data_IF_330661107177
#
_entry.id   IF_330661107177
#
_cell.length_a   1.000
_cell.length_b   1.000
_cell.length_c   1.000
_cell.angle_alpha   90.00
_cell.angle_beta   90.00
_cell.angle_gamma   90.00
#
_symmetry.space_group_name_H-M   'P 1'
#
loop_
_entity.id
_entity.type
_entity.pdbx_description
1 polymer ?
#
# COMPACT_ATOMS: atom_id res chain seq x y z
N UNK A 1 -21.45 -48.64 -35.40
CA UNK A 1 -20.98 -47.64 -34.22
C UNK A 1 -20.01 -47.31 -32.92
N UNK A 2 -20.05 -48.66 -32.62
CA UNK A 2 -19.49 -48.51 -30.73
C UNK A 2 -18.18 -48.64 -30.75
N UNK A 3 -17.06 -48.49 -32.11
CA UNK A 3 -15.41 -48.40 -31.98
C UNK A 3 -15.17 -47.20 -31.97
N UNK A 4 -16.09 -45.87 -32.47
CA UNK A 4 -15.68 -44.21 -32.75
C UNK A 4 -15.97 -43.66 -31.15
N UNK A 5 -16.83 -44.32 -30.41
CA UNK A 5 -17.11 -43.76 -28.92
C UNK A 5 -15.73 -44.26 -28.40
N UNK A 6 -15.22 -44.81 -28.15
CA UNK A 6 -14.04 -45.57 -27.80
C UNK A 6 -12.79 -44.67 -27.88
N UNK A 7 -13.08 -44.18 -29.11
CA UNK A 7 -11.24 -43.40 -29.70
C UNK A 7 -11.53 -42.18 -28.94
N UNK A 8 -12.67 -41.29 -29.07
CA UNK A 8 -13.22 -40.43 -28.82
C UNK A 8 -12.94 -39.88 -27.14
N UNK A 9 -12.90 -41.25 -26.20
CA UNK A 9 -13.11 -41.23 -24.72
C UNK A 9 -11.29 -41.18 -24.38
N UNK A 10 -10.72 -42.22 -25.37
CA UNK A 10 -9.14 -41.98 -24.98
C UNK A 10 -8.56 -41.13 -25.29
N UNK A 11 -8.58 -40.49 -26.62
CA UNK A 11 -8.59 -39.14 -27.00
C UNK A 11 -8.64 -37.84 -25.72
N UNK A 12 -9.58 -37.78 -25.42
CA UNK A 12 -10.47 -36.53 -24.27
C UNK A 12 -9.19 -37.09 -22.72
N UNK A 13 -9.34 -38.41 -22.54
CA UNK A 13 -8.35 -38.80 -21.45
C UNK A 13 -7.14 -38.71 -21.79
N UNK A 14 -6.42 -38.87 -22.76
CA UNK A 14 -4.40 -38.92 -22.83
C UNK A 14 -4.33 -37.04 -23.17
N UNK A 15 -5.54 -36.34 -23.61
CA UNK A 15 -5.31 -34.92 -23.53
C UNK A 15 -5.34 -34.27 -22.35
N UNK A 16 -6.24 -34.77 -21.12
CA UNK A 16 -6.49 -34.63 -19.58
C UNK A 16 -5.71 -34.56 -19.32
N UNK A 17 -5.09 -35.82 -19.29
CA UNK A 17 -3.51 -36.58 -18.50
C UNK A 17 -2.33 -35.67 -19.11
N UNK A 18 -2.56 -35.14 -20.10
CA UNK A 18 -1.40 -34.44 -21.13
C UNK A 18 -1.28 -32.72 -20.42
N UNK A 19 -2.35 -32.18 -20.37
CA UNK A 19 -2.69 -31.06 -19.76
C UNK A 19 -2.34 -30.85 -18.48
N UNK A 20 -2.56 -32.38 -17.65
CA UNK A 20 -2.20 -32.16 -16.02
C UNK A 20 -1.28 -32.13 -16.09
N UNK A 21 -0.28 -32.87 -16.12
CA UNK A 21 1.19 -33.32 -16.45
C UNK A 21 1.84 -31.49 -16.55
N UNK A 22 1.44 -31.38 -17.70
CA UNK A 22 2.22 -30.04 -18.55
C UNK A 22 2.04 -28.67 -17.01
N UNK A 23 0.42 -29.06 -16.38
CA UNK A 23 0.22 -27.68 -15.16
C UNK A 23 0.92 -28.26 -13.80
N UNK A 24 1.02 -29.63 -13.93
CA UNK A 24 2.37 -30.00 -12.35
C UNK A 24 3.66 -29.75 -12.90
N UNK A 25 4.20 -29.65 -14.11
CA UNK A 25 5.35 -30.01 -14.29
C UNK A 25 5.86 -27.91 -14.39
N UNK A 26 5.05 -27.21 -15.00
CA UNK A 26 4.84 -25.67 -15.11
C UNK A 26 4.89 -25.47 -13.39
N UNK A 27 4.08 -25.33 -12.39
CA UNK A 27 3.83 -25.55 -11.34
C UNK A 27 5.45 -25.91 -10.03
N UNK A 28 6.09 -26.87 -10.89
CA UNK A 28 7.15 -27.20 -9.79
C UNK A 28 8.29 -26.51 -10.49
N UNK A 29 7.86 -26.18 -11.70
CA UNK A 29 9.59 -25.38 -12.57
C UNK A 29 8.99 -23.93 -11.73
N UNK A 30 8.14 -23.20 -11.08
CA UNK A 30 7.90 -21.99 -10.78
C UNK A 30 8.46 -22.43 -9.13
N UNK A 31 7.97 -23.24 -8.55
CA UNK A 31 7.99 -23.71 -7.15
C UNK A 31 10.04 -23.73 -7.37
N UNK A 32 10.60 -24.28 -7.69
CA UNK A 32 11.94 -24.13 -7.87
C UNK A 32 12.60 -23.09 -8.38
N UNK A 33 11.83 -22.13 -8.70
CA UNK A 33 12.85 -21.00 -8.90
C UNK A 33 12.60 -19.66 -8.15
N UNK A 34 11.29 -19.94 -6.75
CA UNK A 34 11.27 -19.63 -5.50
C UNK A 34 11.89 -19.50 -4.48
N UNK A 35 13.74 -19.72 -4.53
CA UNK A 35 14.51 -20.27 -3.75
C UNK A 35 15.26 -18.96 -3.00
N UNK A 36 15.62 -18.71 -2.24
CA UNK A 36 16.55 -17.52 -2.06
C UNK A 36 18.18 -18.39 -1.52
N UNK A 37 19.27 -18.64 -2.55
CA UNK A 37 20.19 -19.36 -2.54
C UNK A 37 21.32 -18.78 -1.50
N UNK A 38 20.73 -17.61 -0.93
CA UNK A 38 21.47 -16.82 0.09
C UNK A 38 20.73 -17.10 1.52
N UNK A 39 20.27 -17.76 1.60
CA UNK A 39 19.04 -18.19 3.04
C UNK A 39 19.27 -19.75 3.61
N UNK A 40 19.36 -19.79 4.60
CA UNK A 40 19.20 -20.91 5.71
C UNK A 40 18.02 -21.28 5.56
N UNK A 41 17.15 -22.11 5.10
CA UNK A 41 15.51 -22.78 5.35
C UNK A 41 15.85 -23.66 6.60
N UNK A 42 15.43 -23.49 8.04
CA UNK A 42 15.54 -24.55 8.69
C UNK A 42 14.46 -25.49 8.78
N UNK A 43 14.75 -26.54 9.32
CA UNK A 43 13.74 -27.63 9.40
C UNK A 43 12.44 -27.17 10.47
N UNK A 44 11.29 -27.17 9.84
CA UNK A 44 9.86 -27.12 11.09
C UNK A 44 9.06 -27.74 11.24
N UNK A 45 8.57 -28.67 12.08
CA UNK A 45 7.45 -29.01 12.14
C UNK A 45 6.03 -29.05 12.56
N UNK A 46 5.19 -29.11 11.27
CA UNK A 46 3.83 -28.15 11.27
C UNK A 46 3.13 -28.34 12.58
N UNK A 47 2.30 -27.44 12.92
CA UNK A 47 1.39 -27.89 13.86
C UNK A 47 0.33 -28.10 13.45
N UNK A 48 -1.41 -28.53 13.99
CA UNK A 48 -2.39 -28.21 13.56
C UNK A 48 -3.12 -26.61 13.47
N UNK A 49 -2.67 -26.02 14.44
CA UNK A 49 -2.75 -25.12 14.56
C UNK A 49 -2.34 -23.66 13.67
N UNK A 50 -1.36 -24.05 12.52
CA UNK A 50 -0.77 -23.03 11.68
C UNK A 50 -1.46 -22.91 10.82
N UNK A 51 -1.33 -21.80 10.27
CA UNK A 51 -2.01 -20.59 9.40
C UNK A 51 -0.96 -21.47 8.46
N UNK A 52 -1.76 -22.24 7.17
CA UNK A 52 -1.11 -22.06 5.75
C UNK A 52 -0.85 -21.27 5.15
N UNK A 53 -0.14 -21.39 3.85
CA UNK A 53 0.04 -19.91 3.10
C UNK A 53 0.83 -20.70 2.00
N UNK A 54 0.43 -20.58 0.91
CA UNK A 54 1.11 -20.79 -0.48
C UNK A 54 1.93 -19.82 -0.73
N UNK A 55 3.09 -20.15 -1.19
CA UNK A 55 4.39 -18.79 -0.99
C UNK A 55 4.29 -18.38 -2.77
N UNK A 56 3.90 -19.30 -3.60
CA UNK A 56 3.62 -18.84 -5.06
C UNK A 56 2.67 -17.94 -5.63
N UNK A 57 0.85 -18.32 -4.26
CA UNK A 57 -0.15 -17.37 -4.81
C UNK A 57 0.28 -15.94 -3.80
N UNK A 58 0.92 -16.04 -3.14
CA UNK A 58 1.17 -15.34 -2.25
C UNK A 58 1.98 -14.40 -3.28
N UNK A 59 2.81 -14.34 -4.19
CA UNK A 59 3.80 -13.90 -4.76
C UNK A 59 2.97 -13.39 -6.26
N UNK A 60 2.36 -13.60 -6.66
CA UNK A 60 0.62 -13.60 -7.40
C UNK A 60 0.06 -12.38 -6.28
N UNK A 61 -0.31 -12.61 -5.12
CA UNK A 61 -1.13 -11.34 -4.64
C UNK A 61 0.01 -9.88 -4.32
N UNK A 62 1.39 -10.56 -4.02
CA UNK A 62 2.44 -9.41 -4.14
C UNK A 62 2.15 -8.62 -5.78
N UNK A 63 2.32 -9.43 -6.82
CA UNK A 63 2.00 -8.84 -7.46
C UNK A 63 1.08 -7.70 -7.93
N UNK A 64 -0.19 -8.78 -7.64
CA UNK A 64 -1.45 -7.67 -7.61
C UNK A 64 -1.10 -6.52 -6.81
N UNK A 65 -0.69 -6.75 -5.51
CA UNK A 65 -0.43 -5.65 -5.21
C UNK A 65 0.37 -4.26 -5.72
N UNK A 66 1.53 -4.48 -6.17
CA UNK A 66 2.37 -3.51 -7.09
C UNK A 66 1.69 -3.26 -8.30
N UNK A 67 0.96 -3.58 -9.00
CA UNK A 67 0.27 -3.24 -9.71
C UNK A 67 -1.21 -2.46 -9.66
N UNK A 68 -1.64 -2.67 -8.63
CA UNK A 68 -3.17 -1.93 -8.51
C UNK A 68 -2.60 -0.77 -7.49
N UNK A 69 -1.68 -0.61 -6.71
CA UNK A 69 -1.16 0.58 -6.58
C UNK A 69 -0.68 1.51 -7.57
N UNK A 70 0.22 0.75 -8.63
CA UNK A 70 0.48 1.83 -9.50
C UNK A 70 -0.67 2.41 -10.33
N UNK A 71 -1.72 1.15 -10.92
CA UNK A 71 -3.27 1.93 -11.33
C UNK A 71 -3.59 3.16 -10.28
N UNK A 72 -3.23 2.75 -9.16
CA UNK A 72 -4.28 3.54 -8.29
C UNK A 72 -3.76 4.92 -8.00
N UNK A 73 -2.24 5.15 -8.37
CA UNK A 73 -1.28 5.99 -7.49
C UNK A 73 -1.70 7.09 -9.04
N UNK A 74 -1.11 6.49 -9.98
CA UNK A 74 -1.07 7.44 -11.03
C UNK A 74 -2.83 7.94 -11.71
N UNK A 75 -3.98 6.92 -11.19
CA UNK A 75 -4.98 7.39 -11.41
C UNK A 75 -5.42 8.97 -10.46
N UNK A 76 -4.77 8.79 -9.30
CA UNK A 76 -5.46 9.72 -7.64
C UNK A 76 -4.20 10.70 -8.24
N UNK A 77 -3.03 10.85 -8.81
CA UNK A 77 -2.04 12.00 -9.30
C UNK A 77 -2.60 12.45 -10.51
N UNK A 78 -3.99 12.38 -11.06
CA UNK A 78 -4.62 13.61 -11.61
C UNK A 78 -5.21 14.18 -11.28
N UNK A 79 -5.83 14.03 -9.93
CA UNK A 79 -6.45 15.04 -9.09
C UNK A 79 -5.80 15.49 -7.94
N UNK A 80 -4.25 15.19 -7.84
CA UNK A 80 -3.84 15.17 -6.53
C UNK A 80 -3.52 16.99 -6.00
N UNK A 81 -3.88 17.33 -5.02
CA UNK A 81 -4.39 18.39 -4.75
C UNK A 81 -4.73 19.57 -5.58
N UNK A 82 -5.74 19.39 -6.21
CA UNK A 82 -6.66 20.41 -6.94
C UNK A 82 -8.09 20.52 -6.05
N UNK A 83 -8.10 20.13 -5.19
CA UNK A 83 -9.27 20.29 -3.98
C UNK A 83 -9.14 19.94 -2.81
N UNK A 84 -8.48 21.08 -2.01
CA UNK A 84 -8.50 21.03 -0.76
C UNK A 84 -9.43 21.63 0.59
N UNK A 85 -10.27 22.29 -0.48
CA UNK A 85 -11.38 23.46 0.12
C UNK A 85 -10.68 24.95 0.33
N UNK A 86 -11.18 25.85 0.83
CA UNK A 86 -10.85 26.88 0.97
C UNK A 86 -10.13 27.04 2.79
N UNK A 87 -9.18 27.27 2.88
CA UNK A 87 -8.20 27.16 3.35
C UNK A 87 -7.09 28.19 3.48
N UNK A 88 -7.29 28.95 4.97
CA UNK A 88 -6.42 30.51 4.56
C UNK A 88 -6.61 31.48 3.22
N UNK A 89 -5.14 31.70 2.60
CA UNK A 89 -5.45 31.92 1.63
C UNK A 89 -5.53 31.33 0.34
N UNK A 90 -5.52 30.09 0.27
CA UNK A 90 -5.72 28.81 -0.27
C UNK A 90 -7.25 28.74 -0.83
N UNK A 91 -7.55 29.26 -2.14
CA UNK A 91 -9.14 28.74 -2.52
C UNK A 91 -9.20 27.84 -3.61
N UNK A 92 -9.60 26.25 -3.73
CA UNK A 92 -9.56 25.37 -4.36
C UNK A 92 -11.34 25.22 -4.67
N UNK A 93 -12.32 25.91 -3.91
CA UNK A 93 -13.45 26.04 -4.36
C UNK A 93 -14.21 24.33 -3.96
N UNK A 94 -15.23 24.67 -4.94
CA UNK A 94 -16.47 23.02 -4.37
C UNK A 94 -15.06 22.00 -4.55
N UNK A 95 -14.89 20.85 -3.72
CA UNK A 95 -14.57 19.92 -4.05
C UNK A 95 -15.49 18.66 -5.13
N UNK A 96 -14.46 18.03 -5.66
CA UNK A 96 -15.07 17.12 -6.97
C UNK A 96 -16.23 16.23 -6.28
N UNK A 97 -17.40 15.87 -7.28
CA UNK A 97 -18.42 14.81 -6.93
C UNK A 97 -18.39 13.92 -7.91
N UNK A 98 -19.33 12.66 -8.05
CA UNK A 98 -19.08 11.42 -8.79
C UNK A 98 -19.47 12.38 -10.32
N UNK A 99 -19.89 13.05 -10.12
CA UNK A 99 -20.51 14.02 -11.69
C UNK A 99 -19.33 14.35 -12.66
N UNK A 100 -17.77 14.51 -11.51
CA UNK A 100 -16.49 14.68 -12.10
C UNK A 100 -15.64 13.49 -12.84
N UNK A 101 -16.28 12.60 -12.59
CA UNK A 101 -15.33 11.19 -13.20
C UNK A 101 -15.69 11.54 -14.70
N UNK A 102 -15.13 11.25 -15.48
CA UNK A 102 -14.49 11.45 -16.94
C UNK A 102 -14.87 13.10 -17.60
N UNK A 103 -14.86 14.13 -16.66
CA UNK A 103 -14.64 15.16 -16.75
C UNK A 103 -13.08 15.81 -17.40
N UNK A 104 -13.11 16.83 -17.35
CA UNK A 104 -11.78 17.79 -18.03
C UNK A 104 -11.10 18.15 -16.31
N UNK A 105 -9.85 17.86 -16.29
CA UNK A 105 -9.43 17.58 -14.91
C UNK A 105 -8.74 19.10 -14.47
N UNK A 106 -9.06 20.00 -13.49
CA UNK A 106 -8.56 21.28 -12.97
C UNK A 106 -6.96 21.33 -12.76
N UNK A 107 -6.68 22.38 -12.57
CA UNK A 107 -5.36 23.03 -12.00
C UNK A 107 -5.44 23.13 -10.09
N UNK A 108 -4.36 22.02 -10.10
CA UNK A 108 -3.93 22.11 -8.60
C UNK A 108 -3.52 23.55 -8.21
N UNK A 109 -3.04 23.43 -6.36
CA UNK A 109 -2.58 24.20 -5.86
C UNK A 109 -1.53 25.06 -6.59
N UNK A 110 -0.78 24.22 -7.16
CA UNK A 110 0.72 24.86 -7.82
C UNK A 110 0.58 25.78 -8.94
N UNK A 111 -0.72 25.60 -9.39
CA UNK A 111 -0.78 26.00 -10.80
C UNK A 111 -0.84 25.07 -12.13
N UNK A 112 -1.00 25.29 -13.58
CA UNK A 112 -1.11 23.84 -14.06
C UNK A 112 0.16 23.32 -14.92
N UNK A 113 0.23 22.46 -14.67
CA UNK A 113 1.65 21.25 -15.62
C UNK A 113 2.03 20.39 -15.16
N UNK A 114 1.90 19.97 -14.03
CA UNK A 114 2.42 18.71 -13.52
C UNK A 114 1.38 17.61 -14.09
N UNK A 115 0.13 17.45 -13.57
CA UNK A 115 -0.84 16.30 -13.84
C UNK A 115 -1.46 16.98 -14.86
N UNK A 116 -1.69 17.75 -15.74
CA UNK A 116 -1.93 17.52 -17.43
C UNK A 116 -1.37 17.01 -18.31
N UNK A 117 0.17 16.54 -17.77
CA UNK A 117 0.96 15.45 -18.32
C UNK A 117 0.58 14.01 -18.04
N UNK A 118 -0.69 13.93 -17.09
CA UNK A 118 -1.02 12.29 -16.93
C UNK A 118 -2.10 12.06 -17.53
N UNK A 119 -3.10 12.65 -17.28
CA UNK A 119 -4.25 12.77 -17.98
C UNK A 119 -4.73 14.12 -18.12
N UNK A 120 -5.52 14.73 -19.24
CA UNK A 120 -6.53 16.28 -19.34
C UNK A 120 -7.71 15.68 -18.37
N UNK A 121 -8.26 14.43 -18.32
CA UNK A 121 -9.11 13.78 -17.90
C UNK A 121 -9.21 13.30 -16.90
N UNK A 122 -9.95 13.57 -15.51
CA UNK A 122 -10.42 12.46 -14.46
C UNK A 122 -10.74 11.28 -15.13
N UNK A 123 -9.82 10.31 -15.05
CA UNK A 123 -10.48 8.61 -15.53
C UNK A 123 -9.39 7.86 -14.79
N UNK A 124 -9.39 6.37 -15.05
CA UNK A 124 -8.07 5.63 -15.08
C UNK A 124 -6.78 5.97 -15.64
N UNK A 125 -5.66 6.14 -15.21
CA UNK A 125 -4.34 5.69 -16.00
C UNK A 125 -4.16 4.55 -15.68
N UNK A 126 -3.86 3.92 -17.08
CA UNK A 126 -3.33 2.82 -17.44
C UNK A 126 -1.76 2.66 -18.27
N UNK A 127 -1.25 1.53 -18.13
CA UNK A 127 -0.08 1.23 -18.55
C UNK A 127 -0.37 -0.05 -19.28
N UNK A 128 -0.11 -0.18 -20.75
CA UNK A 128 -0.55 -1.32 -21.73
C UNK A 128 0.80 -2.24 -21.43
N UNK A 129 0.63 -3.67 -22.23
CA UNK A 129 1.03 -4.50 -22.20
C UNK A 129 2.86 -4.25 -23.10
N UNK A 130 3.97 -4.27 -22.67
CA UNK A 130 4.90 -3.41 -23.09
C UNK A 130 5.35 -2.03 -23.03
N UNK A 131 4.74 -1.72 -22.10
CA UNK A 131 4.64 -0.23 -21.85
C UNK A 131 5.79 -0.36 -20.13
N UNK A 132 5.68 0.91 -19.44
CA UNK A 132 6.29 1.15 -18.68
C UNK A 132 5.53 1.85 -17.32
N UNK A 133 5.17 1.71 -16.18
CA UNK A 133 4.62 2.55 -14.93
C UNK A 133 6.31 3.00 -14.22
N UNK A 134 5.55 4.42 -14.05
CA UNK A 134 6.54 5.20 -13.12
C UNK A 134 6.60 5.07 -11.83
N UNK A 135 6.96 5.90 -10.87
CA UNK A 135 6.99 6.24 -9.48
C UNK A 135 6.88 7.78 -9.44
N UNK A 136 5.91 7.75 -7.84
CA UNK A 136 6.50 8.84 -7.06
C UNK A 136 6.32 8.13 -5.80
N UNK A 137 6.61 9.30 -4.82
CA UNK A 137 7.00 9.00 -3.32
C UNK A 137 5.75 7.54 -2.58
N UNK A 138 4.51 7.61 -3.38
CA UNK A 138 3.84 6.65 -2.58
C UNK A 138 4.14 5.14 -2.68
N UNK A 139 4.72 5.08 -4.08
CA UNK A 139 5.28 3.64 -4.86
C UNK A 139 6.90 3.40 -4.62
N UNK A 140 7.87 4.58 -4.31
CA UNK A 140 9.34 4.67 -4.29
C UNK A 140 9.84 4.47 -3.32
N UNK A 141 9.31 4.93 -2.42
CA UNK A 141 9.86 5.01 -0.42
C UNK A 141 9.63 3.25 -0.25
N UNK A 142 8.39 2.71 -0.28
CA UNK A 142 8.20 1.33 -0.55
C UNK A 142 9.05 0.63 -0.96
N UNK A 143 9.49 0.73 -2.54
CA UNK A 143 10.60 0.01 -3.15
C UNK A 143 11.93 0.04 -2.24
N UNK A 144 11.79 1.15 -1.76
CA UNK A 144 13.06 1.44 -1.52
C UNK A 144 13.48 0.52 0.22
N UNK A 145 12.09 0.41 0.74
CA UNK A 145 12.32 -0.29 1.94
C UNK A 145 12.44 -1.60 1.56
N UNK A 146 11.81 -2.52 0.48
CA UNK A 146 12.06 -3.50 0.35
C UNK A 146 13.01 -3.97 -0.35
N UNK A 147 13.86 -3.22 -1.21
CA UNK A 147 14.79 -3.20 -1.82
C UNK A 147 16.23 -3.13 -0.46
N UNK A 148 16.28 -2.42 0.64
CA UNK A 148 17.16 -2.40 1.73
C UNK A 148 16.99 -3.97 2.47
N UNK A 149 15.40 -4.14 2.53
CA UNK A 149 15.58 -5.32 3.71
C UNK A 149 16.33 -6.69 2.99
N UNK A 150 16.12 -6.56 1.46
CA UNK A 150 16.20 -7.44 0.43
C UNK A 150 17.83 -7.71 0.18
N UNK A 151 18.38 -6.54 0.24
CA UNK A 151 20.46 -6.14 -0.20
C UNK A 151 20.98 -6.33 1.03
N UNK A 152 20.35 -6.27 2.60
CA UNK A 152 21.23 -6.13 3.55
C UNK A 152 20.94 -7.76 3.93
N UNK A 153 19.91 -8.39 3.05
CA UNK A 153 19.68 -9.66 3.89
C UNK A 153 19.07 -9.45 5.34
N UNK A 154 17.96 -8.85 5.59
CA UNK A 154 17.47 -9.10 7.17
C UNK A 154 16.26 -8.95 7.04
N UNK A 155 15.32 -9.23 8.15
CA UNK A 155 13.96 -8.84 7.89
C UNK A 155 13.63 -7.60 8.94
N UNK A 156 14.45 -6.87 9.86
CA UNK A 156 14.12 -5.81 10.69
C UNK A 156 15.19 -4.50 10.11
N UNK A 157 14.75 -3.35 9.80
CA UNK A 157 16.04 -2.67 9.43
C UNK A 157 16.30 -1.88 10.68
N UNK A 158 17.42 -1.43 11.01
CA UNK A 158 18.10 -0.75 12.07
C UNK A 158 18.25 0.65 11.82
N UNK A 159 18.24 1.82 12.33
CA UNK A 159 17.73 3.57 12.45
C UNK A 159 19.44 3.64 11.05
N UNK A 160 20.76 3.14 11.27
CA UNK A 160 21.74 2.85 10.90
C UNK A 160 21.18 2.74 8.78
N UNK A 161 20.53 1.58 9.27
CA UNK A 161 20.41 0.87 7.94
C UNK A 161 19.79 1.97 7.03
N UNK A 162 18.52 2.21 7.71
CA UNK A 162 17.57 2.95 7.00
C UNK A 162 18.29 4.53 6.36
N UNK A 163 18.82 5.44 7.75
CA UNK A 163 20.04 6.82 6.69
C UNK A 163 20.74 5.94 5.98
N UNK A 164 21.95 5.01 5.83
CA UNK A 164 22.47 4.70 5.18
C UNK A 164 21.82 4.51 3.36
N UNK A 165 20.63 3.81 3.47
CA UNK A 165 19.58 3.33 2.71
C UNK A 165 19.57 4.79 1.72
N UNK A 166 18.77 5.36 2.87
CA UNK A 166 18.70 6.81 2.11
C UNK A 166 19.07 8.09 1.89
N UNK A 167 20.69 7.90 2.33
CA UNK A 167 21.33 8.68 1.77
C UNK A 167 22.13 8.28 0.07
N UNK A 168 21.91 6.87 0.59
CA UNK A 168 22.43 6.02 -1.16
C UNK A 168 21.89 5.99 -2.44
N UNK A 169 20.38 5.84 -1.94
CA UNK A 169 19.22 5.71 -2.75
C UNK A 169 18.21 6.84 -3.40
N UNK A 170 18.48 8.26 -2.60
CA UNK A 170 17.83 9.54 -2.96
C UNK A 170 18.82 10.22 -3.15
N UNK A 171 18.54 11.19 -4.10
CA UNK A 171 19.63 12.43 -5.08
C UNK A 171 19.61 13.06 -3.59
N UNK A 172 20.76 14.02 -3.28
CA UNK A 172 20.65 15.01 -2.00
C UNK A 172 21.08 16.30 -2.40
N UNK A 173 21.42 16.40 -4.15
CA UNK A 173 21.78 18.39 -4.16
C UNK A 173 20.97 18.89 -5.29
N UNK A 174 19.88 18.05 -5.62
CA UNK A 174 18.42 18.95 -6.27
C UNK A 174 17.50 18.63 -5.66
N UNK A 175 16.31 19.03 -6.15
CA UNK A 175 14.77 18.77 -6.57
C UNK A 175 14.48 17.06 -6.20
N UNK A 176 14.19 16.73 -5.38
CA UNK A 176 14.13 15.29 -4.86
C UNK A 176 13.17 14.34 -5.15
N UNK A 177 11.96 15.20 -5.02
CA UNK A 177 10.17 15.34 -4.78
C UNK A 177 10.36 14.67 -3.65
N UNK A 178 10.91 14.37 -2.67
CA UNK A 178 10.62 14.34 -0.93
C UNK A 178 9.89 15.40 -0.87
N UNK A 179 8.84 15.01 0.17
CA UNK A 179 8.08 16.21 0.48
C UNK A 179 7.92 16.31 2.05
N UNK A 180 8.01 17.60 3.06
CA UNK A 180 7.68 17.65 4.05
C UNK A 180 7.88 17.02 5.40
N UNK A 181 7.78 15.95 6.07
CA UNK A 181 8.23 15.12 6.65
C UNK A 181 9.48 14.19 6.69
N UNK A 182 8.83 13.77 4.85
CA UNK A 182 10.00 13.29 4.59
C UNK A 182 11.14 13.65 4.24
N UNK A 183 11.40 14.80 3.31
CA UNK A 183 12.52 15.76 3.05
C UNK A 183 12.78 16.45 4.53
N UNK A 184 12.47 16.59 5.45
CA UNK A 184 12.82 17.17 6.44
C UNK A 184 13.89 15.85 7.28
N UNK A 185 13.22 14.65 7.31
CA UNK A 185 13.91 13.42 8.22
C UNK A 185 15.34 13.38 7.00
N UNK A 186 14.80 13.27 5.78
CA UNK A 186 16.42 12.72 4.70
C UNK A 186 17.61 14.55 5.33
N UNK A 187 17.52 15.47 5.45
CA UNK A 187 18.06 16.33 6.38
C UNK A 187 18.63 16.40 7.49
N UNK A 188 17.83 15.81 8.17
CA UNK A 188 18.27 15.51 9.66
C UNK A 188 19.42 14.39 9.35
N UNK A 189 19.20 13.15 8.22
CA UNK A 189 19.67 12.21 8.11
C UNK A 189 21.20 12.48 7.40
N UNK A 190 21.51 13.53 6.92
CA UNK A 190 22.38 14.29 6.50
C UNK A 190 23.35 15.09 7.79
N UNK A 191 22.98 15.34 8.65
CA UNK A 191 23.11 16.17 9.76
C UNK A 191 23.65 15.09 10.86
N UNK A 192 23.63 13.44 10.24
CA UNK A 192 23.98 12.52 10.78
C UNK A 192 22.74 11.90 11.63
N UNK A 193 21.95 12.13 12.20
CA UNK A 193 20.94 11.55 12.75
C UNK A 193 19.94 10.54 12.48
N UNK A 194 19.69 9.30 12.80
CA UNK A 194 19.03 8.44 12.33
C UNK A 194 17.51 8.28 13.21
N UNK A 195 16.45 7.59 12.65
CA UNK A 195 15.64 7.28 13.04
C UNK A 195 15.68 6.57 14.70
N UNK A 196 15.27 6.44 15.57
CA UNK A 196 13.98 7.46 15.69
C UNK A 196 14.01 9.16 15.88
N UNK A 197 15.29 9.23 15.60
CA UNK A 197 15.50 10.60 15.86
C UNK A 197 14.83 11.61 15.10
N UNK A 198 14.89 11.36 13.84
CA UNK A 198 14.48 12.22 12.66
C UNK A 198 12.87 12.41 12.29
N UNK A 199 12.22 11.81 13.19
CA UNK A 199 10.67 12.17 13.61
C UNK A 199 10.44 12.92 15.24
N UNK A 200 11.74 13.48 16.00
CA UNK A 200 11.52 13.52 16.99
C UNK A 200 10.80 14.89 17.07
N UNK A 201 9.12 15.40 17.81
CA UNK A 201 8.77 16.79 17.25
C UNK A 201 9.78 17.49 17.85
N UNK A 202 11.08 17.71 18.15
CA UNK A 202 12.04 18.60 18.03
C UNK A 202 12.47 18.91 17.37
N UNK A 203 12.91 18.00 16.29
CA UNK A 203 13.95 17.88 15.16
C UNK A 203 13.33 18.01 14.24
N UNK A 204 12.03 17.63 14.19
CA UNK A 204 11.49 17.64 12.71
C UNK A 204 9.60 17.96 13.37
N UNK A 205 9.24 19.36 12.48
CA UNK A 205 8.43 20.38 13.28
C UNK A 205 7.01 19.13 12.46
N UNK A 206 7.32 18.70 11.48
CA UNK A 206 6.39 17.80 10.29
C UNK A 206 5.77 16.46 10.68
N UNK A 207 6.27 16.18 12.09
CA UNK A 207 6.01 14.53 12.38
C UNK A 207 4.70 14.19 12.22
N UNK A 208 3.37 15.20 11.91
CA UNK A 208 2.42 14.99 12.13
C UNK A 208 1.46 14.86 10.26
N UNK A 209 2.89 14.75 9.38
CA UNK A 209 2.09 14.90 7.84
C UNK A 209 2.09 13.07 7.42
N UNK A 210 1.72 13.49 6.32
CA UNK A 210 0.90 12.14 5.53
C UNK A 210 2.21 10.66 5.54
N UNK A 211 3.47 11.38 5.20
CA UNK A 211 4.87 10.63 4.58
C UNK A 211 4.71 9.32 5.17
N UNK A 212 4.26 9.17 6.57
CA UNK A 212 4.69 7.46 6.85
C UNK A 212 3.32 6.50 6.33
N UNK A 213 2.68 6.99 6.12
CA UNK A 213 0.99 6.33 5.88
C UNK A 213 1.47 6.27 4.75
N UNK A 214 1.34 6.92 3.74
CA UNK A 214 2.01 6.80 2.19
C UNK A 214 3.06 5.35 1.63
N UNK A 215 4.16 5.44 2.78
CA UNK A 215 5.28 4.47 2.49
C UNK A 215 5.52 3.57 3.43
N UNK A 216 4.63 3.04 4.44
CA UNK A 216 4.90 1.68 5.20
C UNK A 216 4.21 0.43 5.18
N UNK A 217 3.05 0.97 4.69
CA UNK A 217 2.15 -0.40 4.58
C UNK A 217 2.53 -1.73 4.18
N UNK A 218 3.59 -1.60 3.24
CA UNK A 218 3.83 -2.87 2.49
C UNK A 218 4.77 -3.88 3.66
N UNK A 219 5.26 -3.35 4.93
CA UNK A 219 5.20 -4.07 6.34
C UNK A 219 4.28 -4.66 7.31
N UNK A 220 3.13 -4.33 6.63
CA UNK A 220 1.79 -5.25 6.79
C UNK A 220 2.17 -6.39 6.00
N UNK A 221 2.37 -6.35 4.56
CA UNK A 221 2.40 -7.92 3.70
C UNK A 221 3.45 -8.44 4.29
N UNK A 222 4.72 -8.11 4.67
CA UNK A 222 5.99 -8.72 4.63
C UNK A 222 5.57 -9.53 6.59
N UNK A 223 4.39 -9.87 6.76
CA UNK A 223 3.92 -10.27 8.07
C UNK A 223 3.17 -11.14 8.43
N UNK A 224 2.63 -11.90 7.45
CA UNK A 224 1.40 -12.40 6.52
C UNK A 224 0.42 -13.14 7.88
N UNK A 225 -0.47 -12.48 8.50
CA UNK A 225 -2.08 -13.01 9.83
C UNK A 225 -1.08 -12.21 10.79
N UNK A 226 -0.51 -11.42 11.28
CA UNK A 226 0.66 -11.10 12.57
C UNK A 226 0.48 -10.01 12.50
N UNK A 227 -0.09 -9.08 12.72
CA UNK A 227 -0.04 -7.69 12.58
C UNK A 227 0.68 -7.04 13.71
N UNK A 228 0.56 -7.92 14.89
CA UNK A 228 1.87 -7.79 16.12
C UNK A 228 3.30 -7.91 15.39
N UNK A 229 3.26 -8.86 14.33
CA UNK A 229 5.09 -8.79 13.83
C UNK A 229 4.86 -8.05 13.04
N UNK A 230 4.32 -7.60 11.95
CA UNK A 230 4.33 -6.38 11.44
C UNK A 230 4.31 -4.93 11.71
N UNK A 231 3.77 -4.81 12.45
CA UNK A 231 4.22 -3.19 13.75
C UNK A 231 5.80 -3.37 13.84
N UNK A 232 5.97 -4.61 14.77
CA UNK A 232 7.62 -4.52 14.70
C UNK A 232 8.45 -4.56 13.62
N UNK A 233 8.04 -5.19 12.35
CA UNK A 233 8.79 -4.72 11.23
C UNK A 233 8.90 -3.50 10.77
N UNK A 234 7.75 -2.71 11.08
CA UNK A 234 7.32 -1.18 10.31
C UNK A 234 7.91 -0.03 11.34
N UNK A 235 8.24 -0.06 12.80
CA UNK A 235 8.54 0.85 13.81
C UNK A 235 9.37 1.32 13.28
N UNK A 236 10.56 1.49 13.03
CA UNK A 236 11.51 2.32 12.59
C UNK A 236 11.39 3.39 10.99
N UNK A 237 11.06 2.32 9.78
CA UNK A 237 10.40 3.15 9.02
C UNK A 237 9.44 3.96 9.35
N UNK A 238 7.97 3.93 10.38
CA UNK A 238 7.41 4.64 10.20
C UNK A 238 7.40 5.80 11.26
N UNK A 239 8.72 5.28 11.80
CA UNK A 239 9.24 6.71 13.01
C UNK A 239 10.32 7.03 12.29
N UNK A 240 10.64 7.20 10.94
CA UNK A 240 11.69 7.77 10.44
C UNK A 240 11.18 9.44 10.02
N UNK A 241 10.10 9.36 10.00
CA UNK A 241 9.11 10.52 9.74
C UNK A 241 8.10 10.72 10.66
N UNK A 242 7.45 9.70 11.25
CA UNK A 242 5.96 10.22 12.03
C UNK A 242 6.19 9.66 13.54
N UNK A 243 5.03 10.90 14.59
CA UNK A 243 4.84 10.55 15.77
C UNK A 243 3.30 10.87 15.78
N UNK A 244 3.21 10.42 17.05
CA UNK A 244 1.80 10.60 17.86
C UNK A 244 0.63 10.02 16.50
N UNK A 245 -0.40 10.66 16.66
CA UNK A 245 -1.29 10.41 15.26
C UNK A 245 -0.73 9.68 13.90
N UNK A 246 -0.07 10.84 13.54
CA UNK A 246 0.61 9.88 12.10
C UNK A 246 1.21 8.60 12.44
N UNK A 247 2.00 8.29 13.54
CA UNK A 247 2.22 6.91 13.48
C UNK A 247 1.62 6.25 13.74
N UNK A 248 0.17 6.30 14.52
CA UNK A 248 -1.01 5.20 14.93
C UNK A 248 -1.39 5.60 13.70
N UNK A 249 -1.80 6.28 12.52
CA UNK A 249 -2.40 6.17 11.32
C UNK A 249 -1.45 5.58 10.58
N UNK A 250 -0.33 5.66 10.63
CA UNK A 250 0.39 4.25 9.50
C UNK A 250 0.66 3.15 9.90
N UNK A 251 0.33 3.08 11.17
CA UNK A 251 0.09 1.54 12.05
C UNK A 251 -0.90 0.71 11.73
N UNK A 252 -2.17 1.72 11.89
CA UNK A 252 -2.99 1.53 11.06
C UNK A 252 -3.26 0.61 9.58
N UNK A 253 -2.50 0.80 8.83
CA UNK A 253 -2.65 0.69 7.52
C UNK A 253 -1.46 -0.30 7.41
N UNK A 254 -0.57 -0.63 8.16
CA UNK A 254 0.28 -1.75 8.22
C UNK A 254 -0.46 -3.09 8.77
N UNK A 255 -1.35 -2.38 10.31
CA UNK A 255 -2.34 -3.58 10.39
C UNK A 255 -3.04 -4.31 9.61
N UNK A 256 -4.19 -3.30 8.51
CA UNK A 256 -4.69 -3.92 7.12
C UNK A 256 -3.99 -4.37 6.34
N UNK A 257 -2.61 -4.43 5.78
CA UNK A 257 -2.25 -4.91 5.08
C UNK A 257 -1.77 -6.38 5.46
N UNK A 258 -1.57 -6.29 6.65
CA UNK A 258 -0.85 -7.77 7.96
C UNK A 258 -2.46 -8.59 7.37
N UNK A 259 -3.30 -8.07 8.26
CA UNK A 259 -5.15 -8.97 8.10
C UNK A 259 -5.62 -9.38 6.67
N UNK A 260 -4.68 -8.55 5.39
CA UNK A 260 -5.87 -8.86 4.00
C UNK A 260 -5.52 -10.60 3.86
N UNK A 261 -4.18 -11.08 4.41
CA UNK A 261 -3.87 -12.37 4.34
C UNK A 261 -4.72 -13.35 5.40
N UNK A 262 -5.06 -12.81 6.82
CA UNK A 262 -5.91 -13.41 7.07
C UNK A 262 -7.63 -13.87 6.97
N UNK A 263 -7.83 -12.69 6.15
CA UNK A 263 -9.35 -13.20 6.27
C UNK A 263 -10.05 -14.12 4.76
N UNK A 264 -11.12 -14.84 5.16
CA UNK A 264 -11.61 -15.94 4.75
C UNK A 264 -12.04 -16.02 2.59
N UNK A 265 -11.60 -16.27 2.08
CA UNK A 265 -11.68 -15.36 0.44
C UNK A 265 -12.97 -15.92 0.25
N UNK A 266 -13.27 -16.56 0.81
CA UNK A 266 -14.90 -17.38 0.66
C UNK A 266 -16.34 -15.68 0.81
N UNK A 267 -15.33 -15.40 1.98
CA UNK A 267 -16.53 -13.66 2.64
C UNK A 267 -16.42 -12.90 1.34
N UNK A 268 -17.98 -11.82 1.15
CA UNK A 268 -17.68 -10.92 0.68
C UNK A 268 -16.38 -10.01 0.79
N UNK A 269 -15.66 -9.39 -0.23
CA UNK A 269 -14.64 -8.73 -0.19
C UNK A 269 -15.64 -7.01 0.93
N UNK A 270 -16.71 -6.39 0.84
CA UNK A 270 -17.14 -5.59 1.73
C UNK A 270 -16.97 -6.07 3.06
N UNK A 271 -17.10 -7.07 3.60
CA UNK A 271 -17.73 -8.02 4.92
C UNK A 271 -15.83 -7.80 5.32
N UNK A 272 -14.81 -8.40 4.17
CA UNK A 272 -13.53 -8.49 4.62
C UNK A 272 -12.98 -6.84 5.30
N UNK A 273 -13.16 -6.42 3.89
CA UNK A 273 -12.33 -4.88 4.42
C UNK A 273 -13.48 -3.82 5.93
N UNK A 274 -14.71 -4.24 6.42
CA UNK A 274 -15.37 -3.65 7.08
C UNK A 274 -14.30 -4.45 8.74
N UNK A 275 -13.82 -5.36 8.33
CA UNK A 275 -13.74 -6.47 9.69
C UNK A 275 -12.23 -6.15 9.89
N UNK A 276 -11.49 -5.93 8.87
CA UNK A 276 -10.20 -5.78 8.49
C UNK A 276 -10.00 -4.38 9.25
N UNK A 277 -10.69 -3.29 9.01
CA UNK A 277 -10.72 -1.62 9.28
C UNK A 277 -11.09 -1.89 10.55
N UNK A 278 -12.16 -2.69 10.77
CA UNK A 278 -12.30 -2.13 12.37
C UNK A 278 -11.56 -2.71 13.87
N UNK A 279 -10.78 -3.98 13.28
CA UNK A 279 -9.48 -4.61 13.98
C UNK A 279 -8.43 -3.46 14.03
N UNK A 280 -7.78 -2.63 12.83
CA UNK A 280 -6.82 -1.75 12.52
C UNK A 280 -7.24 -0.34 14.14
N UNK A 281 -8.28 0.03 13.57
CA UNK A 281 -9.14 0.78 14.96
C UNK A 281 -8.89 0.69 15.88
N UNK A 282 -8.55 0.00 16.54
CA UNK A 282 -8.14 -0.58 17.59
C UNK A 282 -7.17 -0.37 18.31
N UNK A 283 -5.46 0.04 17.27
CA UNK A 283 -4.64 0.61 17.28
C UNK A 283 -4.62 1.86 17.65
N UNK A 284 -6.07 2.77 16.98
CA UNK A 284 -6.02 3.85 16.79
C UNK A 284 -6.46 4.51 18.82
N UNK A 285 -5.61 5.48 19.63
CA UNK A 285 -6.15 5.86 21.07
C UNK A 285 -7.32 6.57 20.95
N UNK A 286 -8.19 5.85 21.52
CA UNK A 286 -10.07 6.38 21.49
C UNK A 286 -9.78 7.81 21.46
N UNK A 287 -8.71 8.80 22.64
CA UNK A 287 -8.95 10.37 22.66
C UNK A 287 -8.36 10.50 21.42
N UNK A 288 -7.92 9.96 20.59
CA UNK A 288 -6.78 11.43 19.49
C UNK A 288 -8.11 10.72 18.28
N UNK A 289 -7.33 11.99 17.29
CA UNK A 289 -8.31 12.78 16.69
C UNK A 289 -8.34 11.64 15.38
N UNK A 290 -7.54 11.28 15.48
CA UNK A 290 -7.73 9.74 14.46
C UNK A 290 -8.49 8.86 14.44
N UNK A 291 -8.39 8.70 15.74
CA UNK A 291 -9.95 7.95 16.01
C UNK A 291 -11.24 8.14 16.00
N UNK A 292 -11.47 9.37 16.37
CA UNK A 292 -12.93 9.87 16.01
C UNK A 292 -12.98 10.44 14.77
N UNK A 293 -11.84 10.72 13.97
CA UNK A 293 -12.27 10.87 12.14
C UNK A 293 -12.75 9.22 12.01
N UNK A 294 -12.30 8.63 11.79
CA UNK A 294 -12.59 6.70 11.83
C UNK A 294 -13.93 6.84 11.97
N UNK A 295 -14.28 6.58 13.60
CA UNK A 295 -15.51 6.08 14.04
C UNK A 295 -16.65 7.15 13.29
N UNK A 296 -16.21 9.10 13.23
CA UNK A 296 -17.29 9.71 12.62
C UNK A 296 -17.57 9.15 10.95
N UNK A 297 -16.71 9.06 10.35
CA UNK A 297 -16.76 8.56 8.69
C UNK A 297 -17.42 7.05 9.00
N UNK A 298 -17.46 5.97 9.81
CA UNK A 298 -18.44 4.85 9.83
C UNK A 298 -19.57 5.51 10.24
N UNK A 299 -19.87 6.20 11.19
CA UNK A 299 -21.14 6.61 11.82
C UNK A 299 -22.17 7.26 10.37
N UNK A 300 -21.12 8.00 9.69
CA UNK A 300 -22.09 8.37 8.83
C UNK A 300 -22.25 7.42 7.06
N UNK A 301 -21.32 6.53 7.28
CA UNK A 301 -21.40 5.69 6.29
C UNK A 301 -22.35 4.42 6.55
N UNK A 302 -22.59 4.46 7.87
CA UNK A 302 -23.86 3.13 8.64
C UNK A 302 -25.25 3.54 8.24
N UNK A 303 -25.23 5.37 8.75
CA UNK A 303 -26.34 6.07 8.37
C UNK A 303 -27.10 6.48 6.66
N UNK A 304 -25.95 5.54 5.49
CA UNK A 304 -26.14 5.98 4.57
C UNK A 304 -26.07 7.56 3.64
N UNK A 305 -25.20 8.18 4.52
CA UNK A 305 -25.06 9.21 4.02
C UNK A 305 -24.01 9.69 2.93
N UNK A 306 -24.79 9.83 1.70
CA UNK A 306 -23.52 9.94 0.62
C UNK A 306 -22.21 10.55 0.56
N UNK A 307 -21.22 9.57 -0.09
CA UNK A 307 -19.68 10.12 0.71
C UNK A 307 -19.43 11.46 0.15
N UNK A 308 -19.80 12.58 -0.92
CA UNK A 308 -19.50 13.30 -1.04
C UNK A 308 -19.30 14.26 -0.05
N UNK A 309 -21.25 14.42 0.65
CA UNK A 309 -21.37 14.85 1.67
C UNK A 309 -20.54 14.45 3.03
N UNK A 310 -20.52 13.15 3.00
CA UNK A 310 -19.57 13.12 4.14
C UNK A 310 -17.77 13.37 4.38
N UNK A 311 -17.45 14.15 2.91
CA UNK A 311 -16.21 14.36 2.77
C UNK A 311 -16.32 15.69 3.16
N UNK A 312 -17.43 16.48 2.68
CA UNK A 312 -17.37 17.91 3.00
C UNK A 312 -17.72 18.10 4.29
N UNK A 313 -17.94 17.21 4.98
CA UNK A 313 -18.21 17.07 6.75
C UNK A 313 -17.15 17.08 7.26
N UNK A 314 -15.96 16.09 6.62
CA UNK A 314 -14.69 16.01 7.47
C UNK A 314 -14.35 17.55 6.80
N UNK A 315 -14.18 18.17 6.05
CA UNK A 315 -13.77 19.17 5.59
C UNK A 315 -14.30 20.26 6.95
N UNK A 316 -15.28 20.76 6.87
CA UNK A 316 -15.66 21.62 7.72
C UNK A 316 -15.76 20.93 8.94
N UNK A 317 -15.39 20.16 9.74
CA UNK A 317 -15.51 19.84 10.87
C UNK A 317 -13.76 19.86 11.41
N UNK A 318 -12.98 19.39 10.83
CA UNK A 318 -11.56 19.61 11.52
C UNK A 318 -10.85 20.29 10.16
N UNK A 319 -10.79 21.04 9.24
CA UNK A 319 -10.19 21.38 8.76
C UNK A 319 -10.32 23.54 9.09
N UNK A 320 -11.88 23.59 9.11
CA UNK A 320 -12.51 24.56 9.58
C UNK A 320 -13.23 25.00 11.09
N UNK A 321 -13.64 23.79 11.57
CA UNK A 321 -13.71 24.13 12.91
C UNK A 321 -12.87 23.67 13.55
N UNK A 322 -11.70 22.81 13.36
CA UNK A 322 -10.34 21.92 14.18
C UNK A 322 -11.32 21.39 14.90
N UNK A 323 -11.80 20.78 14.96
CA UNK A 323 -12.60 19.74 16.37
C UNK A 323 -11.90 18.73 16.81
N UNK A 324 -12.36 17.96 17.63
CA UNK A 324 -11.43 16.71 18.59
C UNK A 324 -10.32 16.62 18.68
N UNK A 325 -9.83 18.10 18.67
CA UNK A 325 -8.27 18.23 19.17
C UNK A 325 -6.91 18.17 17.90
N UNK A 326 -7.69 18.19 16.28
CA UNK A 326 -7.23 18.86 15.09
C UNK A 326 -6.93 19.51 14.82
N UNK A 327 -5.93 20.41 14.84
CA UNK A 327 -5.36 21.94 15.31
C UNK A 327 -4.42 22.34 14.12
N UNK A 328 -4.04 21.43 12.95
CA UNK A 328 -3.03 21.21 12.55
C UNK A 328 -3.03 22.40 11.08
N UNK A 329 -4.34 22.99 11.10
CA UNK A 329 -4.71 24.04 10.09
C UNK A 329 -4.51 25.25 10.72
N UNK A 330 -4.29 25.79 11.77
CA UNK A 330 -4.18 26.80 12.70
C UNK A 330 -2.27 26.80 12.34
N UNK A 331 -1.71 25.82 12.72
CA UNK A 331 -0.40 26.09 13.07
C UNK A 331 0.38 26.36 11.84
N UNK A 332 -0.11 27.37 10.85
CA UNK A 332 0.78 27.52 9.26
C UNK A 332 1.74 27.03 9.02
N UNK A 333 1.97 25.40 9.06
CA UNK A 333 2.99 24.54 8.28
C UNK A 333 2.42 24.58 6.71
N UNK A 334 3.40 23.96 6.36
CA UNK A 334 3.24 22.91 4.23
C UNK A 334 1.66 24.00 4.49
N UNK A 335 1.20 24.69 3.11
CA UNK A 335 -0.27 24.68 3.21
C UNK A 335 -1.35 24.83 3.98
N UNK A 336 -1.29 24.88 4.76
CA UNK A 336 -1.92 25.39 5.86
C UNK A 336 -2.28 23.40 5.83
N UNK A 337 -1.27 22.17 6.59
CA UNK A 337 -1.21 21.64 6.75
C UNK A 337 -2.56 20.80 5.71
N UNK A 338 -2.54 20.85 4.44
CA UNK A 338 -3.15 20.24 3.07
C UNK A 338 -2.80 18.51 3.40
N UNK A 339 -0.93 18.23 3.42
CA UNK A 339 -0.78 17.38 3.61
C UNK A 339 -0.79 16.41 5.14
N UNK A 340 -1.37 17.26 6.07
CA UNK A 340 -1.60 16.28 6.92
C UNK A 340 -2.02 15.11 7.05
N UNK A 341 -1.67 13.82 8.22
CA UNK A 341 -2.13 12.66 8.09
C UNK A 341 -3.79 12.26 8.04
N UNK A 342 -3.95 13.46 9.24
CA UNK A 342 -5.30 13.38 9.99
C UNK A 342 -6.50 13.14 8.73
N UNK A 343 -6.26 14.68 8.00
CA UNK A 343 -7.19 15.16 6.82
C UNK A 343 -7.14 14.17 6.23
N UNK A 344 -6.17 13.86 5.34
CA UNK A 344 -6.14 12.66 4.52
C UNK A 344 -6.13 11.08 4.61
N UNK A 345 -5.89 10.94 6.33
CA UNK A 345 -6.39 9.56 6.69
C UNK A 345 -8.09 9.78 6.73
N UNK A 346 -8.74 10.49 7.27
CA UNK A 346 -9.99 10.90 7.29
C UNK A 346 -10.82 10.57 5.93
N UNK A 347 -10.04 11.57 4.93
CA UNK A 347 -10.20 10.80 3.30
C UNK A 347 -10.01 9.58 2.93
N UNK A 348 -9.07 9.20 3.08
CA UNK A 348 -8.84 7.41 3.14
C UNK A 348 -10.11 6.78 3.30
N UNK A 349 -10.78 7.06 4.49
CA UNK A 349 -11.52 5.89 4.91
C UNK A 349 -12.68 6.41 4.57
N UNK A 350 -13.12 7.58 3.77
CA UNK A 350 -14.34 7.39 2.79
C UNK A 350 -14.26 6.83 1.64
N UNK A 351 -13.01 6.42 1.09
CA UNK A 351 -12.84 6.15 0.14
C UNK A 351 -13.01 4.30 0.63
N UNK A 352 -12.06 3.87 1.12
CA UNK A 352 -11.82 2.45 1.74
C UNK A 352 -13.48 2.24 2.09
N UNK A 353 -14.21 2.90 2.72
CA UNK A 353 -15.69 2.50 3.40
C UNK A 353 -16.51 1.81 2.23
N UNK A 354 -17.16 3.36 1.56
CA UNK A 354 -17.76 3.75 0.16
C UNK A 354 -17.24 3.06 -0.61
N UNK A 355 -16.23 2.45 -0.76
CA UNK A 355 -15.64 1.59 -2.41
C UNK A 355 -16.39 0.34 -2.12
N UNK A 356 -16.66 -0.67 -0.78
CA UNK A 356 -16.93 -1.19 -0.43
C UNK A 356 -16.26 -2.99 -1.02
N UNK A 357 -15.08 -2.42 -1.52
CA UNK A 357 -14.02 -3.52 -1.68
C UNK A 357 -14.52 -3.71 -3.38
N UNK A 358 -14.74 -3.24 -3.92
CA UNK A 358 -14.75 -2.74 -5.32
C UNK A 358 -13.63 -2.09 -5.60
N UNK A 359 -12.47 -2.05 -6.35
CA UNK A 359 -11.49 -1.68 -7.13
C UNK A 359 -11.75 -0.62 -7.25
N UNK A 360 -12.33 -0.44 -8.41
CA UNK A 360 -12.42 0.57 -9.29
C UNK A 360 -13.21 1.48 -8.48
N UNK A 361 -14.41 1.64 -7.40
CA UNK A 361 -14.93 2.39 -7.22
C UNK A 361 -14.16 3.03 -5.38
N UNK A 362 -13.47 2.11 -5.04
CA UNK A 362 -13.01 2.66 -4.42
C UNK A 362 -11.60 3.58 -4.49
N UNK A 363 -10.71 3.71 -5.78
CA UNK A 363 -9.66 4.35 -6.63
C UNK A 363 -11.10 5.64 -6.82
N UNK A 364 -11.96 5.46 -7.75
CA UNK A 364 -12.60 6.59 -7.97
C UNK A 364 -12.77 7.33 -6.98
N UNK A 365 -13.62 6.88 -5.48
CA UNK A 365 -13.67 7.71 -4.74
C UNK A 365 -12.59 8.48 -3.67
N UNK A 366 -11.48 7.49 -4.01
CA UNK A 366 -10.24 8.34 -3.65
C UNK A 366 -9.37 9.58 -4.82
N UNK A 367 -9.72 9.10 -5.76
CA UNK A 367 -9.10 10.69 -6.50
C UNK A 367 -10.14 11.57 -6.80
N UNK A 368 -11.62 11.49 -6.46
CA UNK A 368 -12.45 12.44 -6.33
C UNK A 368 -12.79 13.00 -4.95
N UNK A 369 -12.24 12.87 -3.81
CA UNK A 369 -12.12 13.05 -2.35
C UNK A 369 -11.58 14.48 -2.40
N UNK A 370 -10.32 14.38 -3.01
CA UNK A 370 -9.36 15.86 -2.93
C UNK A 370 -8.14 15.53 -1.97
N UNK A 371 -7.71 16.82 -1.55
CA UNK A 371 -6.52 16.74 -0.87
C UNK A 371 -5.06 15.83 -1.43
N UNK A 372 -4.48 15.05 -0.97
CA UNK A 372 -3.02 14.34 -1.34
C UNK A 372 -4.27 12.87 -2.18
N UNK A 373 -4.96 12.93 -3.44
CA UNK A 373 -5.72 12.32 -3.74
C UNK A 373 -4.88 10.58 -3.71
N UNK A 374 -3.40 11.08 -4.79
CA UNK A 374 -2.93 9.65 -4.88
C UNK A 374 -2.62 8.58 -3.94
N UNK A 375 -2.42 9.28 -2.61
CA UNK A 375 -2.17 8.25 -1.60
C UNK A 375 -2.94 7.50 -1.19
N UNK A 376 -4.36 8.19 -1.11
CA UNK A 376 -5.21 6.92 -0.54
C UNK A 376 -5.52 5.38 -1.68
N UNK A 377 -5.59 6.46 -3.15
CA UNK A 377 -5.44 5.80 -4.15
C UNK A 377 -4.78 4.64 -3.99
N UNK A 378 -3.58 4.90 -3.84
CA UNK A 378 -2.39 3.91 -4.17
C UNK A 378 -2.42 2.79 -3.06
N UNK A 379 -2.19 3.20 -1.47
CA UNK A 379 -2.66 2.21 -0.51
C UNK A 379 -3.31 1.56 -0.14
N UNK A 380 -4.75 2.03 -1.33
CA UNK A 380 -6.45 0.67 -1.27
C UNK A 380 -5.81 0.12 -2.61
N UNK A 381 -5.62 0.71 -3.61
CA UNK A 381 -5.32 0.16 -5.26
C UNK A 381 -4.46 -1.27 -4.72
N UNK A 382 -2.95 -0.40 -3.77
CA UNK A 382 -2.40 -1.90 -3.46
C UNK A 382 -3.19 -2.87 -2.56
N UNK A 383 -3.74 -2.34 -1.64
CA UNK A 383 -4.51 -3.74 -0.70
C UNK A 383 -5.37 -4.35 -1.36
N UNK A 384 -6.58 -3.66 -2.37
CA UNK A 384 -7.22 -4.52 -2.99
C UNK A 384 -6.72 -5.29 -3.98
N UNK A 385 -5.58 -4.56 -4.72
CA UNK A 385 -5.04 -5.35 -5.67
C UNK A 385 -4.13 -6.37 -4.65
N UNK A 386 -3.97 -6.70 -3.91
CA UNK A 386 -3.43 -7.82 -3.04
C UNK A 386 -3.59 -8.94 -2.89
N UNK A 387 -5.42 -8.32 -2.25
CA UNK A 387 -6.61 -9.05 -2.05
C UNK A 387 -7.38 -10.12 -3.22
N UNK A 388 -7.20 -9.24 -4.75
CA UNK A 388 -7.50 -10.09 -5.76
C UNK A 388 -6.50 -11.03 -6.52
N UNK A 389 -5.10 -10.25 -6.19
CA UNK A 389 -3.49 -10.96 -7.30
C UNK A 389 -3.99 -10.19 -8.35
N UNK A 390 -3.22 -10.60 -9.20
CA UNK A 390 -2.73 -9.96 -10.70
C UNK A 390 -4.02 -10.26 -11.30
N UNK A 391 -4.63 -11.94 -11.71
CA UNK A 391 -5.30 -11.82 -12.51
C UNK A 391 -6.75 -11.00 -12.29
N UNK A 392 -7.04 -10.99 -11.03
CA UNK A 392 -8.12 -10.42 -10.12
C UNK A 392 -8.17 -8.86 -10.98
N UNK A 393 -7.32 -7.91 -10.71
CA UNK A 393 -6.89 -7.21 -11.13
C UNK A 393 -6.99 -7.02 -12.61
N UNK A 394 -6.28 -7.64 -13.63
CA UNK A 394 -6.79 -7.63 -15.18
C UNK A 394 -8.09 -7.92 -15.38
N UNK A 395 -8.76 -9.24 -14.73
CA UNK A 395 -10.53 -8.96 -14.69
C UNK A 395 -11.14 -7.52 -14.10
N UNK A 396 -10.63 -7.02 -13.46
CA UNK A 396 -11.39 -6.10 -12.72
C UNK A 396 -11.45 -4.58 -13.86
N UNK A 397 -10.37 -4.78 -14.44
CA UNK A 397 -10.35 -4.13 -15.79
C UNK A 397 -10.35 -4.18 -16.56
N UNK A 398 -10.67 -5.40 -17.19
CA UNK A 398 -10.75 -6.11 -18.33
C UNK A 398 -9.67 -5.57 -19.27
N UNK A 399 -8.30 -5.70 -19.02
CA UNK A 399 -7.23 -5.80 -19.65
C UNK A 399 -5.80 -5.68 -19.16
N UNK A 400 -5.28 -6.22 -20.44
CA UNK A 400 -3.72 -6.67 -19.75
C UNK A 400 -2.66 -5.22 -19.64
N UNK A 401 -2.07 -5.21 -18.28
CA UNK A 401 -0.91 -4.77 -17.99
C UNK A 401 0.28 -4.76 -18.56
N UNK A 402 1.19 -3.26 -18.62
CA UNK A 402 2.41 -3.42 -18.47
C UNK A 402 3.31 -3.83 -16.96
N UNK A 403 4.18 -5.07 -17.40
CA UNK A 403 4.77 -5.63 -15.89
C UNK A 403 6.23 -4.89 -15.60
N UNK A 404 6.47 -3.80 -16.48
CA UNK A 404 7.77 -2.93 -16.00
C UNK A 404 7.37 -1.91 -14.79
N UNK A 405 8.35 -1.56 -14.01
CA UNK A 405 8.28 -0.76 -13.38
C UNK A 405 9.73 0.60 -13.19
N UNK A 406 9.66 1.41 -12.56
CA UNK A 406 10.62 2.89 -13.42
C UNK A 406 10.87 3.15 -11.85
N UNK A 407 11.70 3.27 -10.97
CA UNK A 407 11.55 4.29 -9.69
C UNK A 407 12.08 5.35 -10.37
N UNK A 408 11.31 6.89 -9.75
CA UNK A 408 11.57 8.04 -10.14
C UNK A 408 12.89 8.31 -9.97
N UNK A 409 13.52 9.38 -10.97
CA UNK A 409 14.37 10.01 -11.78
C UNK A 409 15.46 10.32 -10.72
N UNK A 410 14.58 10.84 -9.76
CA UNK A 410 15.66 11.16 -7.92
C UNK A 410 15.96 10.06 -7.18
N UNK A 411 15.87 9.03 -7.98
CA UNK A 411 16.01 7.42 -6.79
C UNK A 411 17.12 7.45 -7.72
N UNK A 412 18.57 6.74 -7.01
CA UNK A 412 19.49 6.31 -7.55
C UNK A 412 20.30 4.95 -7.21
N UNK A 413 21.15 4.42 -7.44
CA UNK A 413 22.03 3.54 -7.21
C UNK A 413 21.35 1.90 -7.27
N UNK A 414 20.28 2.30 -7.99
CA UNK A 414 19.64 0.42 -8.25
C UNK A 414 20.10 -0.06 -9.05
N UNK A 415 19.75 -1.65 -9.25
CA UNK A 415 20.06 -1.75 -10.55
C UNK A 415 19.41 -2.13 -11.91
N UNK A 416 19.91 -1.67 -13.16
CA UNK A 416 19.13 -1.66 -14.11
C UNK A 416 18.83 -0.21 -14.45
N UNK A 417 19.24 0.29 -13.72
CA UNK A 417 18.95 1.84 -13.42
C UNK A 417 17.52 2.42 -13.01
N UNK A 418 17.44 1.15 -11.89
CA UNK A 418 15.91 1.50 -11.70
C UNK A 418 14.51 0.88 -12.02
N UNK A 419 15.19 0.25 -13.07
CA UNK A 419 14.06 -0.56 -13.98
C UNK A 419 14.02 -2.01 -13.29
N UNK A 420 13.28 -2.39 -13.09
CA UNK A 420 12.63 -3.61 -12.32
C UNK A 420 11.16 -4.41 -12.86
N UNK A 421 11.02 -5.25 -12.58
CA UNK A 421 9.54 -5.66 -13.16
C UNK A 421 8.51 -6.36 -11.68
N UNK A 422 7.21 -6.20 -11.34
CA UNK A 422 6.24 -6.80 -10.86
C UNK A 422 6.61 -8.16 -10.05
N UNK A 423 6.78 -8.79 -11.22
CA UNK A 423 7.20 -10.81 -10.54
C UNK A 423 9.00 -10.36 -9.70
N UNK A 424 9.91 -9.55 -10.31
CA UNK A 424 11.05 -9.42 -9.22
C UNK A 424 10.35 -8.96 -8.16
N UNK A 425 9.20 -7.60 -8.00
CA UNK A 425 9.59 -7.36 -6.96
C UNK A 425 9.05 -8.25 -6.08
N UNK A 426 7.70 -8.57 -6.49
CA UNK A 426 6.91 -9.76 -5.61
C UNK A 426 8.16 -11.05 -5.12
N UNK A 427 8.82 -11.58 -6.04
CA UNK A 427 9.50 -12.37 -5.72
C UNK A 427 10.65 -12.27 -4.75
N UNK A 428 11.20 -11.17 -4.78
CA UNK A 428 12.01 -10.46 -3.30
C UNK A 428 11.08 -10.36 -1.97
N UNK A 429 9.81 -9.77 -2.27
CA UNK A 429 9.40 -9.76 -0.98
C UNK A 429 8.58 -11.31 -0.33
N UNK A 430 8.38 -12.05 -1.20
CA UNK A 430 8.23 -13.55 -1.16
C UNK A 430 9.55 -13.81 0.02
N UNK A 431 11.05 -13.50 -0.61
CA UNK A 431 12.17 -13.67 0.29
C UNK A 431 12.39 -12.76 1.34
N UNK A 432 11.82 -12.25 1.70
CA UNK A 432 12.24 -11.26 3.21
C UNK A 432 11.06 -12.00 3.85
N UNK A 433 9.59 -12.87 3.24
CA UNK A 433 8.96 -12.82 4.34
C UNK A 433 9.13 -14.33 4.86
N UNK A 434 10.01 -14.85 3.90
CA UNK A 434 10.55 -16.28 4.52
C UNK A 434 11.58 -16.08 5.53
N UNK A 435 12.39 -15.04 5.91
CA UNK A 435 12.81 -14.50 6.72
C UNK A 435 12.45 -14.03 8.28
N UNK A 436 11.06 -13.56 7.69
CA UNK A 436 10.03 -12.66 9.14
C UNK A 436 9.60 -14.38 9.36
N UNK A 437 8.97 -14.89 8.55
CA UNK A 437 8.47 -16.21 8.54
C UNK A 437 9.20 -17.25 10.15
N UNK A 438 10.60 -17.44 9.48
CA UNK A 438 11.84 -18.11 10.61
C UNK A 438 12.43 -17.24 11.96
N UNK A 439 11.89 -15.66 11.92
CA UNK A 439 12.97 -15.31 12.55
C UNK A 439 11.94 -14.73 13.43
N UNK A 440 10.75 -14.38 13.11
CA UNK A 440 9.86 -13.19 14.05
C UNK A 440 8.45 -13.75 14.23
N UNK A 441 7.76 -14.84 13.26
CA UNK A 441 6.72 -15.51 13.40
C UNK A 441 7.22 -16.76 14.38
N UNK A 442 8.25 -17.17 14.26
CA UNK A 442 8.25 -18.45 14.67
C UNK A 442 7.88 -20.10 14.22
N UNK A 443 7.88 -19.34 12.59
CA UNK A 443 6.85 -20.16 11.73
C UNK A 443 7.79 -21.06 11.21
N UNK A 444 7.84 -21.89 10.14
CA UNK A 444 8.25 -22.70 8.67
C UNK A 444 8.21 -22.52 7.65
N UNK A 445 9.30 -22.67 6.96
CA UNK A 445 8.93 -22.44 5.19
C UNK A 445 9.57 -23.83 4.83
N UNK A 446 8.53 -24.38 3.94
CA UNK A 446 8.43 -25.61 3.52
C UNK A 446 8.70 -25.67 1.28
N UNK A 447 9.75 -25.61 1.16
CA UNK A 447 9.77 -25.27 -0.13
C UNK A 447 9.50 -26.34 -1.29
N UNK A 448 9.34 -27.55 -0.89
CA UNK A 448 8.60 -28.50 -1.32
C UNK A 448 7.47 -28.93 -1.56
N UNK A 449 6.51 -28.16 -0.76
CA UNK A 449 5.17 -28.10 -0.51
C UNK A 449 4.83 -26.41 -1.03
N UNK A 450 5.83 -25.65 -1.86
CA UNK A 450 5.37 -24.10 -1.35
C UNK A 450 4.57 -23.79 -0.44
N UNK A 451 5.09 -23.69 0.30
CA UNK A 451 4.47 -23.08 2.17
C UNK A 451 5.01 -22.71 3.29
N UNK A 452 4.43 -21.91 3.53
CA UNK A 452 4.67 -20.86 4.89
C UNK A 452 3.53 -21.63 5.94
N UNK A 453 4.23 -22.21 6.89
CA UNK A 453 3.29 -22.42 8.48
C UNK A 453 3.52 -21.44 9.41
N UNK A 454 2.38 -20.81 9.67
CA UNK A 454 3.17 -19.52 10.50
C UNK A 454 1.90 -20.08 11.87
N UNK A 455 2.57 -19.49 13.02
CA UNK A 455 2.06 -19.92 13.86
C UNK A 455 0.82 -19.11 14.66
N UNK A 456 -0.39 -19.34 14.85
CA UNK A 456 -1.59 -17.98 15.02
C UNK A 456 -1.38 -17.67 16.23
N UNK A 457 -1.39 -16.12 16.66
CA UNK A 457 -1.96 -15.70 17.91
C UNK A 457 -3.48 -15.16 18.19
N UNK A 458 -3.78 -15.06 18.98
CA UNK A 458 -5.56 -14.15 18.97
C UNK A 458 -4.42 -12.71 19.08
N UNK A 459 -5.73 -11.85 17.98
CA UNK A 459 -5.55 -10.52 17.58
C UNK A 459 -6.17 -10.07 18.44
N UNK A 460 -5.60 -10.02 19.69
CA UNK A 460 -5.93 -9.30 21.23
C UNK A 460 -4.99 -8.72 21.19
N UNK A 461 -5.23 -7.36 21.98
CA UNK A 461 -3.82 -6.48 22.12
C UNK A 461 -2.25 -5.69 20.97
N UNK A 462 -3.78 -5.24 19.67
CA UNK A 462 -2.39 -4.36 18.81
C UNK A 462 -2.52 -3.51 19.58
#
# INVERSE_FOLDING_TARGET
>A
MKNRKLKSAAICFVVLFALSLNTEIKAQKAVLNLVDSGFVYKKYKPKKTDKVLSRSKYMDKLYGFWLGECIANWTGLVTEMDKIGNIGDIKTGAFYTRENWGKTDQQNIWGGGLNANISPTIDFVFRDEGGMWGSDDDTDIEYIYQHLLYENKTSVLTGKQIREGWLKHIKLEEENYLWVSNQKALDLMKQGMMPPETSDPKNNPEYEMIDAQLTTEIFGLFAPTRPDVALQLAHLPIQTTARKNAEWISEFYVILHSLASYTDDRKPMKERIYWMADEARKRLPNDSYSAKMYDFVKRQHQANIPWEQVRDSIYQRYQVEQADGYDLTSKKIYCNACFAAGINFASSIVSLLYGEGDIKETIKIGALAGWDSDNPTATWGGLLGFMIGKEGVEKAFNRKFANKYNIHRTRVGFPNNGIDTFDAMAKRGVFIIDRVVQEHLGGGVNLKKDAWYIPQKAITNL
#
